data_IF_564798674527
#
_entry.id   IF_564798674527
#
_cell.length_a   1.000
_cell.length_b   1.000
_cell.length_c   1.000
_cell.angle_alpha   90.00
_cell.angle_beta   90.00
_cell.angle_gamma   90.00
#
_symmetry.space_group_name_H-M   'P 1'
#
loop_
_entity.id
_entity.type
_entity.pdbx_description
1 polymer ?
#
# COMPACT_ATOMS: atom_id res chain seq x y z
N UNK A 1 -0.55 26.79 -25.52
CA UNK A 1 1.14 25.45 -24.82
C UNK A 1 1.72 26.45 -23.53
N UNK A 2 2.29 27.34 -24.44
CA UNK A 2 3.88 27.90 -23.42
C UNK A 2 3.00 27.73 -22.05
N UNK A 3 1.90 28.59 -21.46
CA UNK A 3 1.51 28.57 -20.28
C UNK A 3 1.87 27.35 -19.30
N UNK A 4 1.13 26.27 -19.57
CA UNK A 4 1.53 24.65 -19.08
C UNK A 4 2.69 24.39 -18.92
N UNK A 5 3.51 24.27 -19.84
CA UNK A 5 5.32 23.96 -19.81
C UNK A 5 5.35 24.73 -18.84
N UNK A 6 5.69 26.05 -19.16
CA UNK A 6 6.15 26.72 -17.70
C UNK A 6 5.63 27.01 -16.42
N UNK A 7 4.62 26.66 -16.12
CA UNK A 7 4.19 26.38 -14.75
C UNK A 7 4.83 24.50 -13.96
N UNK A 8 5.11 23.79 -15.11
CA UNK A 8 4.99 22.30 -14.94
C UNK A 8 6.42 22.14 -15.15
N UNK A 9 7.53 22.87 -15.71
CA UNK A 9 8.49 22.29 -16.12
C UNK A 9 9.38 21.32 -15.48
N UNK A 10 9.59 21.98 -14.01
CA UNK A 10 10.32 20.78 -13.11
C UNK A 10 9.47 19.38 -12.91
N UNK A 11 7.98 19.47 -12.92
CA UNK A 11 7.32 17.96 -12.81
C UNK A 11 7.53 17.31 -14.59
N UNK A 12 7.77 17.75 -15.58
CA UNK A 12 7.42 17.71 -16.81
C UNK A 12 9.48 17.01 -16.57
N UNK A 13 10.22 17.91 -16.18
CA UNK A 13 11.66 17.10 -15.62
C UNK A 13 12.03 15.89 -15.16
N UNK A 14 11.58 15.92 -14.13
CA UNK A 14 11.02 15.01 -12.73
C UNK A 14 10.59 13.47 -13.65
N UNK A 15 9.87 13.55 -14.45
CA UNK A 15 9.02 12.57 -15.34
C UNK A 15 9.98 12.15 -16.01
N UNK A 16 10.35 12.47 -17.26
CA UNK A 16 11.46 12.64 -17.84
C UNK A 16 12.72 11.88 -17.48
N UNK A 17 13.03 12.11 -16.45
CA UNK A 17 14.31 11.66 -15.44
C UNK A 17 13.97 10.38 -14.81
N UNK A 18 12.45 9.89 -14.48
CA UNK A 18 12.34 8.85 -13.46
C UNK A 18 12.40 7.84 -14.95
N UNK A 19 11.45 8.18 -16.20
CA UNK A 19 11.97 7.42 -17.41
C UNK A 19 12.89 6.74 -17.15
N UNK A 20 14.22 8.11 -17.76
CA UNK A 20 14.94 8.11 -18.51
C UNK A 20 15.84 6.42 -17.54
N UNK A 21 15.73 6.82 -16.52
CA UNK A 21 16.60 6.47 -15.51
C UNK A 21 15.89 4.60 -15.21
N UNK A 22 14.46 5.00 -15.30
CA UNK A 22 13.74 3.03 -15.02
C UNK A 22 14.65 2.80 -16.06
N UNK A 23 14.35 3.07 -17.55
CA UNK A 23 14.76 2.38 -18.37
C UNK A 23 16.45 1.98 -18.45
N UNK A 24 17.26 2.56 -17.47
CA UNK A 24 18.65 2.38 -17.63
C UNK A 24 19.27 1.09 -17.58
N UNK A 25 18.50 -0.09 -16.72
CA UNK A 25 18.86 -1.48 -16.55
C UNK A 25 18.47 -1.77 -17.61
N UNK A 26 17.51 -1.81 -18.31
CA UNK A 26 17.25 -2.54 -19.77
C UNK A 26 17.64 -2.02 -20.77
N UNK A 27 17.98 -0.78 -21.29
CA UNK A 27 19.01 -0.48 -21.86
C UNK A 27 20.53 -1.13 -21.86
N UNK A 28 20.84 -1.02 -20.61
CA UNK A 28 22.40 -1.58 -20.30
C UNK A 28 22.72 -3.00 -20.20
N UNK A 29 21.55 -4.13 -20.30
CA UNK A 29 21.09 -5.75 -20.40
C UNK A 29 20.97 -5.22 -22.18
N UNK A 30 20.28 -4.77 -22.91
CA UNK A 30 20.39 -4.96 -24.39
C UNK A 30 21.69 -4.53 -24.92
N UNK A 31 22.20 -3.78 -24.44
CA UNK A 31 23.87 -3.05 -25.00
C UNK A 31 24.78 -4.10 -24.66
N UNK A 32 24.69 -4.92 -23.28
CA UNK A 32 25.78 -6.27 -22.81
C UNK A 32 24.94 -7.40 -23.92
N UNK A 33 24.30 -7.63 -23.90
CA UNK A 33 23.92 -8.56 -24.61
C UNK A 33 24.07 -9.16 -26.54
N UNK A 34 23.72 -7.52 -26.71
CA UNK A 34 23.97 -6.78 -28.14
C UNK A 34 23.27 -7.70 -29.17
N UNK A 35 23.87 -8.15 -30.36
CA UNK A 35 22.40 -8.69 -31.51
C UNK A 35 22.01 -10.28 -30.68
N UNK A 36 22.51 -10.56 -29.81
CA UNK A 36 22.02 -11.87 -29.21
C UNK A 36 20.29 -11.59 -28.32
N UNK A 37 20.09 -10.50 -28.16
CA UNK A 37 19.20 -10.12 -26.94
C UNK A 37 17.64 -10.67 -27.48
N UNK A 38 17.13 -11.83 -26.62
CA UNK A 38 16.25 -12.81 -26.77
C UNK A 38 14.65 -12.06 -26.15
N UNK A 39 15.05 -10.40 -25.58
CA UNK A 39 13.87 -10.01 -25.04
C UNK A 39 13.73 -10.06 -23.49
N UNK A 40 14.19 -10.85 -22.95
CA UNK A 40 14.47 -11.21 -21.49
C UNK A 40 15.73 -10.72 -20.84
N UNK A 41 15.18 -9.77 -19.90
CA UNK A 41 16.18 -9.41 -19.23
C UNK A 41 17.01 -10.20 -18.52
N UNK A 42 18.72 -9.90 -18.67
CA UNK A 42 20.02 -10.18 -18.46
C UNK A 42 19.61 -10.14 -16.98
N UNK A 43 19.95 -11.49 -16.10
CA UNK A 43 20.01 -11.56 -14.13
C UNK A 43 20.63 -10.48 -14.12
N UNK A 44 20.69 -9.19 -13.72
CA UNK A 44 20.88 -7.76 -13.71
C UNK A 44 20.61 -8.12 -11.72
N UNK A 45 20.02 -8.98 -11.15
CA UNK A 45 19.69 -9.60 -9.59
C UNK A 45 19.49 -10.96 -9.31
N UNK A 46 20.08 -11.62 -8.93
CA UNK A 46 19.88 -13.47 -8.60
C UNK A 46 18.45 -13.92 -8.19
N UNK A 47 17.93 -13.23 -8.60
CA UNK A 47 16.07 -13.58 -8.59
C UNK A 47 15.62 -12.82 -9.51
N UNK A 48 15.79 -11.99 -10.43
CA UNK A 48 14.81 -11.99 -11.51
C UNK A 48 14.37 -12.68 -12.17
N UNK A 49 15.29 -13.74 -13.13
CA UNK A 49 14.37 -14.46 -13.60
C UNK A 49 13.68 -15.18 -12.89
N UNK A 50 12.98 -15.38 -11.67
CA UNK A 50 12.53 -16.11 -10.96
C UNK A 50 11.35 -15.56 -10.81
N UNK A 51 10.85 -14.08 -10.57
CA UNK A 51 9.97 -13.42 -10.89
C UNK A 51 9.08 -12.87 -12.21
N UNK A 52 10.27 -13.08 -13.18
CA UNK A 52 9.78 -13.41 -14.87
C UNK A 52 8.73 -14.49 -14.97
N UNK A 53 9.47 -15.58 -14.30
CA UNK A 53 8.64 -16.75 -14.51
C UNK A 53 7.07 -16.54 -13.64
N UNK A 54 7.45 -16.61 -12.68
CA UNK A 54 6.29 -16.19 -12.20
C UNK A 54 5.07 -15.59 -12.46
N UNK A 55 6.03 -14.38 -12.87
CA UNK A 55 4.73 -13.80 -13.70
C UNK A 55 4.05 -14.12 -15.45
N UNK A 56 5.07 -14.81 -15.53
CA UNK A 56 4.86 -15.42 -17.20
C UNK A 56 3.35 -16.63 -16.82
N UNK A 57 4.14 -17.32 -15.41
CA UNK A 57 2.77 -17.84 -15.14
C UNK A 57 1.47 -17.47 -15.18
N UNK A 58 1.11 -16.55 -14.00
CA UNK A 58 0.18 -15.97 -13.51
C UNK A 58 -0.54 -15.23 -15.29
N UNK A 59 0.17 -14.89 -16.22
CA UNK A 59 -0.35 -14.10 -17.93
C UNK A 59 -0.94 -15.71 -17.99
N UNK A 60 -0.09 -16.82 -18.26
CA UNK A 60 -1.36 -17.87 -18.91
C UNK A 60 -1.94 -18.25 -18.02
N UNK A 61 -2.68 -17.59 -16.79
CA UNK A 61 -3.71 -17.94 -15.90
C UNK A 61 -3.79 -18.75 -14.40
N UNK A 62 -2.33 -19.15 -14.30
CA UNK A 62 -2.14 -19.88 -13.10
C UNK A 62 -2.09 -18.54 -12.20
N UNK A 63 -3.43 -18.18 -11.56
CA UNK A 63 -3.30 -17.40 -10.42
C UNK A 63 -3.01 -18.02 -9.08
N UNK A 64 -3.15 -19.02 -9.08
CA UNK A 64 -2.40 -19.59 -8.17
C UNK A 64 -0.91 -20.02 -8.02
N UNK A 65 -0.15 -19.76 -7.82
CA UNK A 65 1.23 -20.51 -8.64
C UNK A 65 1.74 -21.22 -7.28
N UNK A 66 2.25 -22.01 -7.56
CA UNK A 66 3.45 -22.83 -6.96
C UNK A 66 4.93 -22.31 -7.02
N UNK A 67 5.51 -23.03 -6.67
CA UNK A 67 7.15 -22.83 -7.05
C UNK A 67 7.16 -23.00 -8.43
N UNK A 68 7.82 -22.30 -9.74
CA UNK A 68 7.82 -22.34 -10.89
C UNK A 68 9.54 -23.15 -11.35
N UNK A 69 10.31 -24.07 -10.52
CA UNK A 69 11.63 -24.52 -11.10
C UNK A 69 11.21 -25.47 -10.13
N UNK A 70 9.97 -26.32 -9.29
CA UNK A 70 10.03 -27.19 -9.11
C UNK A 70 8.94 -27.96 -9.42
N UNK A 71 9.04 -28.87 -10.65
CA UNK A 71 8.09 -29.56 -11.57
C UNK A 71 6.65 -30.31 -10.39
N UNK A 72 7.23 -30.59 -9.32
CA UNK A 72 6.58 -31.51 -8.34
C UNK A 72 5.85 -30.66 -7.65
N UNK A 73 6.11 -29.22 -7.42
CA UNK A 73 5.36 -28.30 -6.81
C UNK A 73 4.47 -27.53 -7.56
N UNK A 74 4.22 -27.56 -8.77
CA UNK A 74 3.85 -26.63 -9.57
C UNK A 74 2.18 -26.18 -9.51
N UNK A 75 1.84 -27.19 -8.99
CA UNK A 75 -0.02 -27.27 -8.96
C UNK A 75 -0.04 -26.50 -6.79
N UNK A 76 0.70 -26.55 -6.16
CA UNK A 76 0.69 -26.40 -5.11
C UNK A 76 0.28 -25.02 -4.47
N UNK A 77 -0.24 -24.82 -3.65
CA UNK A 77 -0.39 -23.69 -3.10
C UNK A 77 0.92 -22.79 -2.85
N UNK A 78 1.78 -22.21 -3.51
CA UNK A 78 3.03 -21.71 -2.72
C UNK A 78 2.76 -21.18 -1.77
N UNK A 79 3.14 -20.67 -0.34
CA UNK A 79 3.36 -19.92 0.69
C UNK A 79 3.74 -18.44 0.28
N UNK A 80 4.61 -18.58 -1.05
CA UNK A 80 4.96 -16.81 -1.52
C UNK A 80 3.83 -16.33 -2.18
N UNK A 81 3.88 -14.87 -1.10
CA UNK A 81 3.01 -13.85 -1.52
C UNK A 81 2.43 -13.67 -3.33
N UNK A 82 1.84 -13.68 -3.63
CA UNK A 82 1.33 -13.38 -5.40
C UNK A 82 0.80 -12.25 -6.06
N UNK A 83 0.27 -11.27 -5.28
CA UNK A 83 -0.52 -10.46 -5.50
C UNK A 83 0.60 -9.68 -5.84
N UNK A 84 1.95 -9.29 -5.87
CA UNK A 84 2.79 -8.60 -6.93
C UNK A 84 2.93 -9.18 -8.24
N UNK A 85 2.74 -10.67 -8.27
CA UNK A 85 3.03 -11.08 -10.00
C UNK A 85 1.35 -11.24 -10.50
N UNK A 86 0.38 -10.79 -9.98
CA UNK A 86 -1.04 -10.15 -10.43
C UNK A 86 -0.82 -9.25 -11.04
N UNK A 87 -0.46 -8.32 -9.99
CA UNK A 87 -0.63 -6.67 -10.73
C UNK A 87 0.83 -6.69 -11.83
N UNK A 88 2.30 -7.19 -11.22
CA UNK A 88 2.59 -7.25 -13.20
C UNK A 88 2.46 -8.12 -14.11
N UNK A 89 1.39 -8.70 -13.75
CA UNK A 89 0.66 -9.29 -14.83
C UNK A 89 -0.40 -9.03 -15.72
N UNK A 90 -0.93 -8.11 -15.35
CA UNK A 90 -2.16 -7.53 -16.33
C UNK A 90 -1.86 -7.23 -18.02
N UNK A 91 -0.48 -6.43 -18.05
CA UNK A 91 -0.70 -6.90 -19.38
C UNK A 91 -0.47 -7.65 -20.72
N UNK A 92 -0.18 -8.64 -19.91
CA UNK A 92 -0.34 -9.99 -20.58
C UNK A 92 -1.88 -10.81 -20.44
N UNK A 93 -2.34 -10.27 -20.23
CA UNK A 93 -3.78 -10.43 -20.42
C UNK A 93 -4.96 -9.74 -21.09
N UNK A 94 -3.75 -8.81 -21.15
CA UNK A 94 -3.95 -7.63 -22.39
C UNK A 94 -3.51 -8.36 -23.79
N UNK A 95 -2.65 -9.33 -24.10
CA UNK A 95 -2.08 -10.26 -25.29
C UNK A 95 -0.91 -8.85 -25.54
N UNK A 96 -0.18 -8.59 -24.65
CA UNK A 96 1.08 -8.10 -24.65
C UNK A 96 2.14 -9.06 -25.17
N UNK A 97 3.23 -9.17 -25.44
CA UNK A 97 4.70 -10.29 -24.99
C UNK A 97 5.06 -9.74 -23.76
N UNK A 98 5.81 -10.93 -23.47
CA UNK A 98 6.31 -10.97 -21.96
C UNK A 98 7.43 -9.55 -21.80
N UNK A 99 7.89 -9.66 -23.22
CA UNK A 99 9.15 -8.54 -23.41
C UNK A 99 8.51 -7.04 -23.06
N UNK A 100 7.13 -7.03 -23.91
CA UNK A 100 6.32 -5.69 -23.68
C UNK A 100 6.10 -5.44 -22.14
N UNK A 101 5.61 -6.83 -21.76
CA UNK A 101 5.22 -6.73 -20.17
C UNK A 101 5.99 -5.85 -19.53
N UNK A 102 7.13 -6.38 -19.34
CA UNK A 102 8.59 -5.96 -18.78
C UNK A 102 8.82 -4.77 -18.67
N UNK A 103 8.91 -3.85 -20.38
CA UNK A 103 8.98 -2.82 -20.56
C UNK A 103 7.98 -1.76 -20.24
N UNK A 104 6.63 -2.30 -20.24
CA UNK A 104 5.66 -1.55 -20.06
C UNK A 104 5.77 -1.31 -18.19
N UNK A 105 6.32 -2.32 -17.26
CA UNK A 105 6.17 -2.67 -16.28
C UNK A 105 7.31 -1.86 -15.79
N UNK A 106 8.42 -1.63 -16.54
CA UNK A 106 9.51 -0.97 -16.12
C UNK A 106 9.13 0.77 -16.32
N UNK A 107 8.08 1.52 -16.99
CA UNK A 107 7.85 2.93 -17.32
C UNK A 107 6.55 2.97 -16.29
N UNK A 108 6.05 2.06 -15.87
CA UNK A 108 4.54 2.02 -15.15
C UNK A 108 5.07 1.98 -13.62
N UNK A 109 5.54 1.35 -13.22
CA UNK A 109 5.85 1.24 -11.75
C UNK A 109 6.45 2.57 -11.08
N UNK A 110 7.46 2.99 -11.78
CA UNK A 110 8.49 3.74 -11.24
C UNK A 110 7.76 5.37 -11.43
N UNK A 111 6.48 5.20 -12.34
CA UNK A 111 5.58 6.39 -12.62
C UNK A 111 4.61 6.55 -11.54
N UNK A 112 4.03 5.23 -10.72
CA UNK A 112 3.27 5.35 -10.17
C UNK A 112 3.41 5.71 -8.58
N UNK A 113 5.15 5.18 -8.32
CA UNK A 113 5.91 5.68 -7.43
C UNK A 113 6.24 6.82 -7.19
N UNK A 114 6.34 7.63 -8.21
CA UNK A 114 6.97 9.28 -8.71
C UNK A 114 5.46 9.82 -7.86
N UNK A 115 4.17 9.58 -8.62
CA UNK A 115 3.16 10.01 -7.83
C UNK A 115 2.20 9.63 -7.00
N UNK A 116 2.72 8.99 -6.54
CA UNK A 116 3.00 8.01 -4.66
C UNK A 116 3.80 9.12 -3.94
N UNK A 117 4.94 9.60 -3.97
CA UNK A 117 5.69 10.29 -3.53
C UNK A 117 5.28 11.81 -3.53
N UNK A 118 4.81 12.17 -4.92
CA UNK A 118 4.34 13.45 -5.05
C UNK A 118 3.24 13.86 -4.12
N UNK A 119 2.41 12.49 -3.67
CA UNK A 119 0.94 12.75 -3.28
C UNK A 119 1.47 13.29 -1.91
N UNK A 120 1.96 12.10 -1.45
CA UNK A 120 2.97 11.81 0.00
C UNK A 120 3.20 13.72 0.62
N UNK A 121 4.33 13.97 -0.14
CA UNK A 121 4.85 15.44 0.15
C UNK A 121 4.20 16.35 0.17
N UNK A 122 2.94 16.44 -0.68
CA UNK A 122 1.64 17.59 -0.52
C UNK A 122 1.06 17.05 0.39
N UNK A 123 0.77 15.96 1.22
CA UNK A 123 0.42 15.29 2.15
C UNK A 123 0.80 16.11 3.56
N UNK A 124 2.03 16.22 3.19
CA UNK A 124 2.89 16.23 4.39
C UNK A 124 3.32 18.30 4.28
N UNK A 125 2.23 18.81 3.18
CA UNK A 125 2.48 20.38 3.37
C UNK A 125 3.83 20.65 2.64
N UNK A 126 4.38 20.13 2.14
CA UNK A 126 5.43 20.51 1.52
C UNK A 126 5.27 21.59 0.59
N UNK A 127 5.97 22.95 0.05
CA UNK A 127 5.39 23.31 -1.15
C UNK A 127 5.72 22.55 -2.36
N UNK A 128 5.19 22.80 -3.59
CA UNK A 128 5.15 22.40 -5.34
C UNK A 128 6.72 21.62 -5.47
N UNK A 129 7.70 22.48 -5.46
CA UNK A 129 9.40 22.26 -5.52
C UNK A 129 9.89 21.19 -4.62
N UNK A 130 9.47 21.52 -3.21
CA UNK A 130 10.39 20.68 -2.15
C UNK A 130 9.54 18.92 -2.48
N UNK A 131 8.40 18.89 -2.94
CA UNK A 131 7.72 17.50 -3.03
C UNK A 131 8.05 17.54 -4.93
N UNK A 132 8.46 17.62 -5.48
CA UNK A 132 8.88 17.28 -6.81
C UNK A 132 10.38 16.84 -6.09
N UNK A 133 11.27 17.45 -5.69
CA UNK A 133 12.79 17.17 -5.64
C UNK A 133 12.63 16.39 -4.53
N UNK A 134 12.17 16.13 -3.74
CA UNK A 134 11.95 15.17 -2.27
C UNK A 134 11.65 13.46 -3.17
N UNK A 135 10.14 13.99 -4.08
CA UNK A 135 10.10 12.49 -4.51
C UNK A 135 11.05 12.15 -5.86
N UNK A 136 12.15 13.04 -6.52
CA UNK A 136 13.05 12.49 -7.31
C UNK A 136 14.00 11.62 -6.52
N UNK A 137 14.71 12.93 -5.06
CA UNK A 137 15.69 12.13 -4.53
C UNK A 137 15.45 10.78 -3.75
N UNK A 138 14.04 10.64 -3.62
CA UNK A 138 13.49 9.36 -2.64
C UNK A 138 13.71 8.34 -3.92
N UNK A 139 12.93 8.04 -5.18
CA UNK A 139 12.71 7.41 -6.20
C UNK A 139 14.61 6.99 -6.68
N UNK A 140 15.78 8.07 -6.46
CA UNK A 140 17.48 7.62 -6.48
C UNK A 140 17.39 6.45 -5.41
N UNK A 141 17.45 7.06 -4.56
CA UNK A 141 17.44 6.04 -2.97
C UNK A 141 16.99 4.61 -3.18
N UNK A 142 15.95 4.83 -4.03
CA UNK A 142 15.45 3.16 -4.26
C UNK A 142 15.29 2.30 -5.62
N UNK A 143 16.41 3.12 -6.14
CA UNK A 143 15.98 3.15 -7.52
C UNK A 143 16.76 1.54 -8.00
N UNK A 144 17.76 1.04 -7.57
CA UNK A 144 18.27 -0.59 -7.25
C UNK A 144 17.58 -1.27 -7.26
N UNK A 145 16.70 -1.16 -6.04
CA UNK A 145 15.52 -2.22 -5.49
C UNK A 145 14.05 -2.09 -6.74
N UNK A 146 14.22 -0.68 -7.19
CA UNK A 146 12.91 -0.62 -8.29
C UNK A 146 13.19 -1.70 -9.56
N UNK A 147 14.83 -1.40 -10.12
CA UNK A 147 14.96 -2.51 -10.84
C UNK A 147 14.90 -4.07 -10.75
N UNK A 148 14.58 -4.75 -9.31
CA UNK A 148 14.00 -5.50 -9.51
C UNK A 148 12.67 -5.83 -9.88
N UNK A 149 12.33 -6.46 -10.67
CA UNK A 149 11.37 -6.82 -11.42
C UNK A 149 10.15 -7.05 -10.73
N UNK A 150 9.27 -7.21 -11.09
CA UNK A 150 7.53 -7.87 -10.67
C UNK A 150 7.84 -7.39 -9.15
N UNK A 151 8.18 -7.69 -8.18
CA UNK A 151 7.82 -7.73 -6.71
C UNK A 151 8.30 -6.40 -6.18
N UNK A 152 9.70 -5.91 -6.39
CA UNK A 152 10.16 -4.69 -5.81
C UNK A 152 9.40 -3.21 -6.53
N UNK A 153 8.94 -3.46 -7.68
CA UNK A 153 8.22 -2.50 -8.72
C UNK A 153 6.94 -2.04 -8.20
N UNK A 154 6.19 -3.02 -7.60
CA UNK A 154 4.74 -3.30 -6.92
C UNK A 154 4.67 -2.74 -5.48
N UNK A 155 5.45 -3.46 -4.83
CA UNK A 155 5.85 -3.17 -3.09
C UNK A 155 6.24 -1.52 -2.76
N UNK A 156 7.03 -1.05 -3.62
CA UNK A 156 7.40 0.57 -3.04
C UNK A 156 6.06 1.41 -3.54
N UNK A 157 5.66 1.17 -4.45
CA UNK A 157 4.31 2.14 -4.61
C UNK A 157 3.15 2.26 -4.06
N UNK A 158 3.25 0.56 -3.78
CA UNK A 158 1.88 0.14 -2.72
C UNK A 158 2.10 0.90 -1.11
N UNK A 159 3.21 0.75 -0.75
CA UNK A 159 4.04 1.10 0.98
C UNK A 159 3.55 2.37 0.62
N UNK A 160 4.34 3.34 -0.61
CA UNK A 160 3.74 4.69 0.01
C UNK A 160 2.46 5.10 -0.71
N UNK A 161 1.86 4.52 -1.13
CA UNK A 161 0.07 4.54 -1.00
C UNK A 161 -0.27 4.47 0.34
N UNK A 162 0.27 3.41 0.98
CA UNK A 162 -0.15 2.94 2.55
C UNK A 162 0.04 4.20 3.43
N UNK A 163 1.73 4.71 3.35
CA UNK A 163 1.77 6.36 3.89
C UNK A 163 0.65 7.13 3.54
N UNK A 164 0.64 7.56 2.32
CA UNK A 164 -0.65 8.53 2.07
C UNK A 164 -2.00 8.27 2.74
N UNK A 165 -2.54 6.75 2.31
CA UNK A 165 -3.88 6.65 3.50
C UNK A 165 -4.02 6.99 5.08
N UNK A 166 -2.55 6.58 5.49
CA UNK A 166 -2.38 6.80 6.87
C UNK A 166 -2.57 7.82 7.63
N UNK A 167 -1.99 8.96 6.38
CA UNK A 167 -1.41 10.28 6.91
C UNK A 167 -2.76 11.28 6.35
N UNK A 168 -3.72 10.83 5.43
CA UNK A 168 -4.65 11.43 5.03
C UNK A 168 -5.76 11.15 5.99
N UNK A 169 -5.92 9.40 6.94
CA UNK A 169 -6.89 9.59 8.22
C UNK A 169 -6.41 10.05 9.13
N UNK A 170 -4.99 10.35 9.33
CA UNK A 170 -4.67 10.90 10.92
C UNK A 170 -5.06 12.45 10.92
N UNK A 171 -4.85 12.54 9.42
CA UNK A 171 -5.77 14.38 9.42
C UNK A 171 -7.18 14.68 10.08
N UNK A 172 -7.42 13.93 8.59
CA UNK A 172 -9.50 13.47 8.31
C UNK A 172 -9.79 12.35 9.08
N UNK A 173 -9.98 12.04 10.39
CA UNK A 173 -10.11 10.08 10.85
C UNK A 173 -11.54 9.85 10.53
N UNK A 174 -12.67 10.84 10.50
CA UNK A 174 -13.99 11.02 10.39
C UNK A 174 -14.22 10.34 8.88
N UNK A 175 -13.60 10.91 8.10
CA UNK A 175 -13.90 10.68 6.58
C UNK A 175 -13.80 9.40 6.37
N UNK A 176 -15.25 8.44 5.90
CA UNK A 176 -15.13 7.08 5.54
C UNK A 176 -14.32 6.88 4.23
N UNK A 177 -13.76 7.99 3.56
CA UNK A 177 -13.26 7.70 2.36
C UNK A 177 -11.68 7.08 2.51
N UNK A 178 -11.45 8.12 3.77
CA UNK A 178 -9.95 7.86 4.51
C UNK A 178 -9.76 6.74 4.75
N UNK A 179 -10.33 6.22 5.60
CA UNK A 179 -10.96 4.92 6.52
C UNK A 179 -10.77 4.32 5.54
N UNK A 180 -11.47 3.87 4.29
CA UNK A 180 -11.39 2.54 3.22
C UNK A 180 -10.08 2.62 2.55
N UNK A 181 -9.99 3.82 2.18
CA UNK A 181 -8.57 3.71 1.63
C UNK A 181 -7.44 3.38 2.74
N UNK A 182 -6.93 3.69 3.59
CA UNK A 182 -6.49 2.82 4.69
C UNK A 182 -6.64 1.16 4.49
N UNK A 183 -7.70 0.66 5.32
CA UNK A 183 -8.06 -0.79 5.09
C UNK A 183 -7.48 -1.61 3.56
N UNK A 184 -7.71 -0.66 2.69
CA UNK A 184 -7.45 -1.37 1.27
C UNK A 184 -6.14 -1.42 0.97
N UNK A 185 -5.19 -0.71 1.11
CA UNK A 185 -3.44 -0.34 0.96
C UNK A 185 -2.86 -1.03 2.49
N UNK A 186 -3.56 -1.05 3.44
CA UNK A 186 -3.13 -1.78 4.63
C UNK A 186 -3.69 -3.61 4.65
N UNK A 187 -4.44 -3.70 3.79
CA UNK A 187 -4.71 -4.98 3.58
C UNK A 187 -4.24 -5.65 2.24
N UNK A 188 -3.56 -4.50 0.90
CA UNK A 188 -2.97 -5.21 0.22
C UNK A 188 -1.26 -5.39 0.50
N UNK A 189 -0.99 -4.62 1.60
CA UNK A 189 0.40 -5.38 2.66
C UNK A 189 0.34 -6.53 2.82
N UNK A 190 -0.77 -7.31 3.32
CA UNK A 190 -0.43 -9.05 3.22
C UNK A 190 -0.16 -9.69 2.46
N UNK A 191 -0.81 -9.16 0.87
CA UNK A 191 -0.83 -9.72 -0.44
C UNK A 191 0.39 -9.81 -1.16
N UNK A 192 1.08 -8.55 -0.84
CA UNK A 192 2.00 -8.37 -2.14
C UNK A 192 3.21 -8.94 -1.98
N UNK A 193 3.67 -8.78 -0.08
CA UNK A 193 5.16 -8.81 -0.26
C UNK A 193 5.24 -9.37 1.32
N UNK A 194 6.00 -10.64 1.82
CA UNK A 194 6.77 -10.93 3.52
C UNK A 194 6.83 -9.96 4.44
N UNK A 195 7.56 -8.82 3.73
CA UNK A 195 8.49 -7.64 5.22
C UNK A 195 7.40 -7.04 5.03
N UNK A 196 6.46 -6.49 3.99
CA UNK A 196 5.56 -5.00 4.05
C UNK A 196 4.45 -4.85 4.65
N UNK A 197 3.80 -6.16 5.34
CA UNK A 197 3.02 -6.30 6.32
C UNK A 197 3.60 -6.22 7.58
N UNK A 198 4.96 -6.91 7.97
CA UNK A 198 5.24 -6.53 9.09
C UNK A 198 5.46 -4.69 9.44
N UNK A 199 5.87 -4.40 7.85
CA UNK A 199 6.66 -2.99 8.48
C UNK A 199 4.90 -2.08 8.18
N UNK A 200 4.25 -2.13 7.79
CA UNK A 200 2.66 -1.94 8.32
C UNK A 200 2.50 -2.02 9.41
N UNK A 201 2.30 -3.47 9.67
CA UNK A 201 1.62 -4.02 11.20
C UNK A 201 2.70 -3.06 12.42
N UNK A 202 3.71 -3.27 12.60
CA UNK A 202 4.70 -2.32 13.28
C UNK A 202 4.08 -0.91 13.08
N UNK A 203 4.17 -0.27 11.97
CA UNK A 203 3.79 1.31 11.90
C UNK A 203 2.30 1.45 12.65
N UNK A 204 1.38 0.45 12.52
CA UNK A 204 -0.05 1.04 13.04
C UNK A 204 -0.14 0.37 14.63
N UNK A 205 0.77 -0.56 14.85
CA UNK A 205 1.21 -0.66 16.63
C UNK A 205 1.77 0.22 17.29
N UNK A 206 2.60 0.88 16.35
CA UNK A 206 3.64 2.02 17.21
C UNK A 206 2.64 2.88 17.52
N UNK A 207 1.63 3.62 16.69
CA UNK A 207 0.89 4.78 16.60
C UNK A 207 -0.38 4.29 17.36
N UNK A 208 -0.56 3.00 17.64
CA UNK A 208 -1.70 2.62 18.64
C UNK A 208 -0.94 2.89 20.10
N UNK A 209 0.05 2.85 19.95
CA UNK A 209 0.90 2.74 21.23
C UNK A 209 0.94 4.28 21.86
N UNK A 210 1.20 5.16 20.72
CA UNK A 210 1.18 6.67 20.90
C UNK A 210 0.30 7.46 21.44
N UNK A 211 -1.14 6.78 20.64
CA UNK A 211 -2.50 7.14 21.25
C UNK A 211 -2.92 6.72 22.27
N UNK A 212 -1.99 5.63 22.95
CA UNK A 212 -2.21 5.01 24.53
C UNK A 212 -1.58 5.93 25.31
N UNK A 213 -0.26 6.04 24.98
CA UNK A 213 0.73 7.37 25.59
C UNK A 213 -0.07 8.71 25.91
N UNK A 214 -0.24 8.99 24.84
CA UNK A 214 -1.27 10.01 24.51
C UNK A 214 -2.71 10.07 25.33
N UNK A 215 -2.99 9.17 26.35
CA UNK A 215 -4.59 8.75 26.57
C UNK A 215 -5.57 9.38 25.65
N UNK A 216 -5.42 9.23 23.81
CA UNK A 216 -6.49 9.88 23.18
C UNK A 216 -7.42 8.54 23.16
N UNK A 217 -7.80 8.06 23.97
CA UNK A 217 -9.15 6.97 24.04
C UNK A 217 -9.87 7.03 22.39
N UNK A 218 -10.32 8.07 21.90
CA UNK A 218 -11.44 8.01 20.78
C UNK A 218 -10.65 7.79 19.89
N UNK A 219 -9.33 7.97 19.63
CA UNK A 219 -8.45 7.54 18.16
C UNK A 219 -7.96 5.99 18.74
N UNK A 220 -7.54 5.72 19.68
CA UNK A 220 -7.25 4.29 20.09
C UNK A 220 -8.60 3.39 19.96
N UNK A 221 -9.77 3.92 20.35
CA UNK A 221 -11.15 2.68 20.04
C UNK A 221 -10.88 2.68 18.62
N UNK A 222 -11.33 3.62 17.80
CA UNK A 222 -11.31 3.71 16.72
C UNK A 222 -10.30 2.79 15.51
N UNK A 223 -8.92 2.83 16.14
CA UNK A 223 -7.83 2.52 15.40
C UNK A 223 -8.11 0.72 16.08
N UNK A 224 -8.55 0.44 16.88
CA UNK A 224 -8.24 -0.53 17.41
C UNK A 224 -9.41 -1.62 17.36
N UNK A 225 -10.54 -0.69 17.01
CA UNK A 225 -11.81 -1.75 16.94
C UNK A 225 -12.87 -1.81 15.81
N UNK A 226 -11.60 -0.94 14.72
CA UNK A 226 -12.87 -0.48 13.52
C UNK A 226 -13.98 -0.51 13.23
N UNK A 227 -14.52 0.59 14.32
CA UNK A 227 -15.94 0.51 15.16
C UNK A 227 -16.92 1.31 13.77
N UNK A 228 -17.21 0.78 13.04
CA UNK A 228 -18.39 1.03 11.92
C UNK A 228 -19.24 2.12 12.46
N UNK A 229 -19.86 1.86 13.81
CA UNK A 229 -20.73 2.73 14.39
C UNK A 229 -20.57 4.54 14.67
N UNK A 230 -19.64 4.70 14.04
CA UNK A 230 -19.70 6.49 13.78
C UNK A 230 -20.82 7.05 13.88
N UNK A 231 -21.41 6.71 13.26
CA UNK A 231 -22.79 7.63 12.56
C UNK A 231 -24.05 8.03 13.70
N UNK A 232 -23.84 6.91 14.97
CA UNK A 232 -24.85 7.55 16.20
C UNK A 232 -24.89 8.23 16.90
N UNK A 233 -23.59 9.11 17.15
CA UNK A 233 -23.38 9.82 18.03
C UNK A 233 -23.41 11.46 17.83
N UNK A 234 -23.86 11.87 16.69
CA UNK A 234 -24.16 13.26 16.37
C UNK A 234 -25.24 13.99 15.80
N UNK A 235 -26.74 13.60 16.62
CA UNK A 235 -27.96 14.74 16.29
C UNK A 235 -28.51 13.71 17.37
N UNK A 236 -28.89 13.76 18.77
CA UNK A 236 -29.92 13.76 19.32
C UNK A 236 -29.58 13.77 21.05
N UNK A 237 -29.33 14.91 21.52
CA UNK A 237 -29.96 15.50 22.39
C UNK A 237 -31.22 15.55 21.82
N UNK A 238 -32.35 15.16 22.88
CA UNK A 238 -33.27 15.15 23.43
C UNK A 238 -34.89 13.76 23.11
N UNK A 239 -34.12 12.61 23.30
CA UNK A 239 -34.95 11.80 23.14
C UNK A 239 -35.19 10.11 23.46
N UNK A 240 -34.27 10.14 24.80
CA UNK A 240 -34.06 8.78 25.84
C UNK A 240 -34.51 9.16 27.14
N UNK A 241 -35.92 9.32 27.12
CA UNK A 241 -36.48 9.32 28.33
C UNK A 241 -37.56 8.28 28.61
N UNK A 242 -37.75 7.77 27.35
CA UNK A 242 -38.89 6.89 27.82
C UNK A 242 -38.34 5.63 26.42
N UNK A 243 -38.34 4.49 27.27
CA UNK A 243 -38.51 3.64 26.76
C UNK A 243 -37.77 2.01 27.41
N UNK A 244 -38.06 1.91 28.79
CA UNK A 244 -37.81 0.30 29.00
C UNK A 244 -39.11 -0.37 29.21
N UNK A 245 -39.15 -1.52 28.10
CA UNK A 245 -39.76 -2.51 27.96
C UNK A 245 -39.02 -3.26 26.54
N UNK A 246 -38.68 -4.68 26.94
CA UNK A 246 -38.83 -5.22 25.42
C UNK A 246 -37.20 -6.12 25.71
N UNK A 247 -37.20 -7.29 26.41
CA UNK A 247 -36.85 -8.35 26.05
C UNK A 247 -36.70 -9.04 24.71
N UNK A 248 -35.61 -8.85 24.15
CA UNK A 248 -34.77 -10.06 23.34
C UNK A 248 -34.17 -9.75 22.15
N UNK A 249 -32.66 -9.98 22.53
CA UNK A 249 -31.71 -10.36 21.67
C UNK A 249 -30.70 -10.62 22.78
N UNK A 250 -30.74 -12.31 22.37
CA UNK A 250 -29.32 -13.13 23.62
C UNK A 250 -28.86 -13.98 22.45
N UNK A 251 -27.96 -13.68 21.52
CA UNK A 251 -26.53 -14.21 21.11
C UNK A 251 -25.89 -13.15 20.35
N UNK A 252 -24.75 -12.76 21.26
CA UNK A 252 -23.45 -12.18 20.38
C UNK A 252 -22.23 -11.25 21.33
N UNK A 253 -22.81 -11.52 22.83
CA UNK A 253 -22.10 -10.36 23.36
C UNK A 253 -21.25 -10.82 24.46
N UNK A 254 -20.26 -11.44 24.45
CA UNK A 254 -19.01 -11.70 25.27
C UNK A 254 -18.13 -10.69 24.93
N UNK A 255 -17.79 -10.68 24.11
CA UNK A 255 -16.81 -9.53 23.79
C UNK A 255 -16.69 -8.01 24.05
N UNK A 256 -18.35 -7.94 23.60
CA UNK A 256 -18.85 -6.57 24.09
C UNK A 256 -19.01 -6.45 25.68
N UNK A 257 -19.18 -7.29 26.60
CA UNK A 257 -19.34 -7.01 27.67
C UNK A 257 -17.57 -7.07 28.50
N UNK A 258 -16.99 -7.47 27.86
CA UNK A 258 -15.30 -7.04 27.97
C UNK A 258 -15.30 -5.69 27.92
N UNK A 259 -15.75 -5.32 26.75
CA UNK A 259 -15.22 -3.83 26.27
C UNK A 259 -16.07 -2.78 27.63
N UNK A 260 -17.43 -3.14 27.95
CA UNK A 260 -17.84 -2.18 28.32
C UNK A 260 -17.91 -2.72 30.10
N UNK A 261 -16.85 -3.66 30.13
CA UNK A 261 -16.53 -3.71 31.75
C UNK A 261 -15.10 -2.86 31.76
N UNK A 262 -14.34 -2.79 30.60
CA UNK A 262 -13.15 -2.14 30.77
C UNK A 262 -13.30 -0.23 30.54
N UNK A 263 -14.42 -0.36 30.13
CA UNK A 263 -15.12 1.65 29.82
C UNK A 263 -15.79 1.94 31.48
N UNK A 264 -16.13 0.96 32.13
CA UNK A 264 -16.37 1.15 33.11
C UNK A 264 -15.85 1.34 34.59
N UNK A 265 -14.53 0.42 33.97
CA UNK A 265 -13.48 0.65 35.21
C UNK A 265 -12.15 1.70 35.13
N UNK A 266 -12.36 2.68 33.62
CA UNK A 266 -11.91 3.60 33.56
C UNK A 266 -12.48 4.61 33.82
N UNK A 267 -14.33 4.76 33.92
CA UNK A 267 -14.68 5.54 33.62
C UNK A 267 -14.58 6.07 35.69
N UNK A 268 -14.92 4.95 36.54
CA UNK A 268 -14.68 5.28 38.10
C UNK A 268 -13.73 5.47 38.64
N UNK A 269 -12.72 5.14 37.83
CA UNK A 269 -11.01 5.42 38.22
C UNK A 269 -11.10 7.26 38.36
N UNK A 270 -11.74 7.46 38.27
CA UNK A 270 -11.49 9.46 38.28
C UNK A 270 -12.39 9.93 38.94
N UNK A 271 -13.98 9.72 39.43
CA UNK A 271 -14.44 9.79 40.71
C UNK A 271 -13.75 9.66 42.17
N UNK A 272 -12.80 9.37 42.74
CA UNK A 272 -12.22 8.98 44.07
C UNK A 272 -11.12 9.34 43.95
N UNK A 273 -11.49 11.31 43.75
CA UNK A 273 -10.51 12.23 44.47
C UNK A 273 -11.23 13.24 44.67
N UNK A 274 -12.14 13.51 45.87
CA UNK A 274 -12.84 14.72 46.19
C UNK A 274 -12.55 13.83 48.19
#
# INVERSE_FOLDING_TARGET
>A
MNNLFRKNKYLIFAVIFVVAFSLLPLLYSVYLAGPDWQGILLEYTNDGLYYYARMSDVGKGHVFIGNPFFLEHLKEYSPAFFGADWLASWPLWLGFSLEQTVVFNYLLWPLILLAALLTLFKTLGLSRSRAIGGAVVSYLSIHELMSRPVVMQVVFPVYVLFLVALLRYLKEPNDKKNYCLLICFYALTFYLYSYLWQIAVVTMFLLLLWWLVKKDWINFQTGFLINFNYDQVGSGEDSFANDVSGSDFILGNVELRAIVYFYSMVRTGKQKSA
#
